data_IF_155160604546
#
_entry.id   IF_155160604546
#
_cell.length_a   1.000
_cell.length_b   1.000
_cell.length_c   1.000
_cell.angle_alpha   90.00
_cell.angle_beta   90.00
_cell.angle_gamma   90.00
#
_symmetry.space_group_name_H-M   'P 1'
#
loop_
_entity.id
_entity.type
_entity.pdbx_description
1 polymer ?
#
# COMPACT_ATOMS: atom_id res chain seq x y z
N UNK A 1 -20.23 22.29 -12.48
CA UNK A 1 -19.28 21.31 -13.49
C UNK A 1 -19.66 20.24 -12.16
N UNK A 2 -20.18 18.95 -12.09
CA UNK A 2 -21.12 18.39 -11.30
C UNK A 2 -19.88 17.50 -10.42
N UNK A 3 -19.99 17.69 -9.30
CA UNK A 3 -18.51 16.88 -8.24
C UNK A 3 -18.64 15.71 -7.76
N UNK A 4 -18.13 14.67 -9.21
CA UNK A 4 -17.84 13.29 -8.94
C UNK A 4 -18.19 12.34 -7.59
N UNK A 5 -20.04 11.94 -8.14
CA UNK A 5 -20.55 10.93 -7.26
C UNK A 5 -19.80 9.54 -6.98
N UNK A 6 -18.59 9.41 -7.59
CA UNK A 6 -17.87 8.49 -7.31
C UNK A 6 -17.13 8.75 -5.99
N UNK A 7 -16.59 9.59 -5.59
CA UNK A 7 -16.12 9.60 -4.40
C UNK A 7 -16.75 9.86 -3.11
N UNK A 8 -17.95 10.12 -3.62
CA UNK A 8 -18.95 10.04 -2.16
C UNK A 8 -19.20 8.70 -2.49
N UNK A 9 -19.58 7.76 -2.88
CA UNK A 9 -19.88 6.28 -2.99
C UNK A 9 -18.81 5.31 -2.32
N UNK A 10 -17.27 5.71 -2.90
CA UNK A 10 -16.23 5.25 -2.15
C UNK A 10 -16.22 5.83 -0.50
N UNK A 11 -16.23 6.81 -0.22
CA UNK A 11 -16.22 7.67 1.28
C UNK A 11 -17.52 6.83 1.62
N UNK A 12 -18.80 6.94 0.91
CA UNK A 12 -19.46 6.23 1.92
C UNK A 12 -19.75 4.61 2.22
N UNK A 13 -18.84 3.62 1.28
CA UNK A 13 -18.47 2.32 1.08
C UNK A 13 -17.76 2.17 2.47
N UNK A 14 -16.51 3.25 2.40
CA UNK A 14 -15.05 3.26 3.32
C UNK A 14 -16.14 3.79 4.72
N UNK A 15 -17.09 4.82 4.82
CA UNK A 15 -17.98 5.09 5.87
C UNK A 15 -18.91 3.78 6.57
N UNK A 16 -19.90 3.06 5.58
CA UNK A 16 -20.24 1.85 5.58
C UNK A 16 -19.66 0.77 6.37
N UNK A 17 -18.58 0.89 6.05
CA UNK A 17 -17.35 -0.25 6.71
C UNK A 17 -16.60 -0.11 7.74
N UNK A 18 -16.50 1.23 7.83
CA UNK A 18 -15.80 1.60 8.98
C UNK A 18 -17.17 1.92 10.22
N UNK A 19 -18.27 2.64 10.23
CA UNK A 19 -19.23 2.49 10.75
C UNK A 19 -19.72 1.04 11.14
N UNK A 20 -19.60 0.39 10.79
CA UNK A 20 -20.07 -0.92 10.87
C UNK A 20 -19.34 -1.82 11.54
N UNK A 21 -17.70 -1.32 11.64
CA UNK A 21 -16.45 -1.73 12.44
C UNK A 21 -16.61 -0.59 13.98
N UNK A 22 -16.99 0.69 13.60
CA UNK A 22 -17.19 1.22 14.86
C UNK A 22 -18.04 1.22 15.64
N UNK A 23 -19.37 0.82 15.24
CA UNK A 23 -20.82 1.20 16.09
C UNK A 23 -21.02 0.16 16.45
N UNK A 24 -20.22 -1.36 16.27
CA UNK A 24 -20.64 -2.74 17.05
C UNK A 24 -20.17 -2.64 18.78
N UNK A 25 -21.30 -2.81 19.35
CA UNK A 25 -21.22 -2.64 21.25
C UNK A 25 -20.15 -4.10 21.36
N UNK A 26 -19.30 -3.67 22.24
CA UNK A 26 -18.45 -4.49 22.62
C UNK A 26 -19.18 -5.56 23.82
N UNK A 27 -19.39 -6.48 23.34
CA UNK A 27 -20.54 -7.83 24.10
C UNK A 27 -21.12 -8.36 23.65
N UNK A 28 -20.55 -9.82 22.90
CA UNK A 28 -21.38 -10.72 22.24
C UNK A 28 -21.44 -11.40 21.02
N UNK A 29 -20.40 -11.70 20.56
CA UNK A 29 -21.09 -12.46 19.39
C UNK A 29 -20.10 -11.44 18.15
N UNK A 30 -19.02 -12.58 17.36
CA UNK A 30 -18.58 -11.57 16.21
C UNK A 30 -19.58 -11.17 14.56
N UNK A 31 -19.47 -9.73 14.26
CA UNK A 31 -20.42 -9.77 13.78
C UNK A 31 -20.22 -10.59 12.22
N UNK A 32 -21.29 -10.94 12.23
CA UNK A 32 -21.69 -10.72 10.37
C UNK A 32 -21.91 -9.75 9.57
N UNK A 33 -21.35 -10.11 8.70
CA UNK A 33 -21.38 -8.80 7.53
C UNK A 33 -22.76 -8.70 7.17
N UNK A 34 -23.25 -7.67 7.19
CA UNK A 34 -24.81 -7.34 7.01
C UNK A 34 -24.66 -6.81 5.31
N UNK A 35 -25.60 -7.66 4.55
CA UNK A 35 -25.88 -7.49 3.26
C UNK A 35 -26.91 -5.96 3.15
N UNK A 36 -26.35 -5.19 1.91
CA UNK A 36 -27.28 -3.99 1.48
C UNK A 36 -28.47 -4.26 1.24
N UNK A 37 -29.53 -4.48 2.50
CA UNK A 37 -30.87 -4.10 2.10
C UNK A 37 -31.90 -3.25 3.32
N UNK A 38 -32.56 -2.15 3.35
CA UNK A 38 -33.53 -1.99 3.40
C UNK A 38 -33.44 -0.40 3.66
N UNK A 39 -34.13 0.08 2.75
CA UNK A 39 -34.57 1.54 3.08
C UNK A 39 -36.19 1.75 3.79
N UNK A 40 -35.78 1.45 5.12
CA UNK A 40 -37.16 1.97 5.94
C UNK A 40 -36.32 2.80 7.33
N UNK A 41 -36.94 4.11 7.01
CA UNK A 41 -36.27 5.08 8.39
C UNK A 41 -37.06 4.68 9.83
N UNK A 42 -35.66 4.47 10.65
CA UNK A 42 -35.72 4.69 11.77
C UNK A 42 -34.25 5.38 12.20
N UNK A 43 -34.17 6.44 12.67
CA UNK A 43 -32.84 6.93 12.71
C UNK A 43 -32.66 6.19 14.57
N UNK A 44 -31.70 5.29 13.85
CA UNK A 44 -30.86 4.85 15.24
C UNK A 44 -29.62 5.23 15.76
N UNK A 45 -29.71 6.91 16.30
CA UNK A 45 -28.94 7.12 16.89
C UNK A 45 -28.44 6.50 18.03
N UNK A 46 -26.98 5.70 17.42
CA UNK A 46 -26.50 5.00 18.53
C UNK A 46 -25.74 6.19 18.70
N UNK A 47 -25.48 6.65 19.78
CA UNK A 47 -24.38 7.85 20.77
C UNK A 47 -23.16 6.85 20.54
N UNK A 48 -22.10 7.56 19.34
CA UNK A 48 -21.08 6.91 19.54
C UNK A 48 -20.47 6.92 21.06
N UNK A 49 -20.25 5.88 21.93
CA UNK A 49 -19.56 6.14 23.40
C UNK A 49 -18.15 6.31 23.23
N UNK A 50 -18.38 7.82 23.32
CA UNK A 50 -17.06 8.63 23.58
C UNK A 50 -15.55 8.11 22.86
N UNK A 51 -15.60 8.35 21.44
CA UNK A 51 -14.64 7.58 20.60
C UNK A 51 -14.09 8.70 19.82
N UNK A 52 -12.74 8.87 19.81
CA UNK A 52 -11.93 9.51 19.57
C UNK A 52 -10.74 8.98 18.60
N UNK A 53 -10.63 9.16 17.09
CA UNK A 53 -9.84 8.26 16.32
C UNK A 53 -8.65 9.20 16.27
N UNK A 54 -7.34 9.32 16.37
CA UNK A 54 -6.41 9.76 15.65
C UNK A 54 -5.88 8.98 14.50
N UNK A 55 -6.05 9.98 13.49
CA UNK A 55 -5.19 9.56 12.70
C UNK A 55 -3.83 10.38 12.15
N UNK A 56 -2.84 9.06 11.93
CA UNK A 56 -1.58 9.52 11.58
C UNK A 56 -0.95 9.64 10.10
N UNK A 57 0.18 9.82 9.63
CA UNK A 57 0.36 9.91 8.21
C UNK A 57 -0.69 9.11 7.15
N UNK A 58 -0.83 10.00 6.14
CA UNK A 58 -2.46 9.46 5.05
C UNK A 58 -1.08 9.34 4.45
N UNK A 59 -2.13 8.97 2.67
CA UNK A 59 -1.79 9.56 1.38
C UNK A 59 -1.89 10.20 1.14
N UNK A 60 -0.82 11.04 0.20
CA UNK A 60 -0.92 12.31 -0.79
C UNK A 60 -2.03 12.59 -1.30
N UNK A 61 -3.28 12.58 -0.35
CA UNK A 61 -4.60 13.14 -0.84
C UNK A 61 -5.40 13.44 0.13
N UNK A 62 -6.38 14.48 -0.02
CA UNK A 62 -7.46 14.78 0.82
C UNK A 62 -8.34 13.60 1.22
N UNK A 63 -8.36 12.12 0.92
CA UNK A 63 -8.67 11.21 1.92
C UNK A 63 -8.96 11.20 2.86
N UNK A 64 -7.88 11.17 3.87
CA UNK A 64 -7.94 11.14 5.05
C UNK A 64 -8.83 12.19 6.01
N UNK A 65 -8.75 13.34 5.33
CA UNK A 65 -9.11 14.43 5.64
C UNK A 65 -10.82 14.37 5.49
N UNK A 66 -11.07 14.00 4.35
CA UNK A 66 -12.65 13.29 4.05
C UNK A 66 -13.20 12.25 5.41
N UNK A 67 -12.31 11.85 5.15
CA UNK A 67 -13.15 10.52 6.30
C UNK A 67 -12.72 11.03 7.88
N UNK A 68 -12.06 11.86 8.15
CA UNK A 68 -12.26 12.79 9.61
C UNK A 68 -13.11 13.61 9.29
N UNK A 69 -13.67 14.64 8.30
CA UNK A 69 -14.96 15.31 8.85
C UNK A 69 -16.50 14.58 8.62
N UNK A 70 -15.96 12.76 8.02
CA UNK A 70 -17.02 12.06 8.37
C UNK A 70 -17.71 11.40 9.37
N UNK A 71 -16.34 11.49 10.13
CA UNK A 71 -16.37 10.76 11.61
C UNK A 71 -17.15 12.24 12.25
N UNK A 72 -16.43 13.29 12.37
CA UNK A 72 -16.67 14.66 13.26
C UNK A 72 -18.81 14.74 12.77
N UNK A 73 -19.02 14.93 11.83
CA UNK A 73 -20.06 14.35 11.24
C UNK A 73 -21.11 13.84 12.23
N UNK A 74 -20.67 12.51 11.79
CA UNK A 74 -21.07 11.88 13.14
C UNK A 74 -20.85 11.47 14.44
N UNK A 75 -20.71 12.80 15.28
CA UNK A 75 -20.55 13.02 16.48
C UNK A 75 -19.19 12.03 16.99
N UNK A 76 -18.16 11.67 16.07
CA UNK A 76 -16.88 10.46 16.95
C UNK A 76 -15.70 12.02 16.55
N UNK A 77 -15.22 12.29 17.73
CA UNK A 77 -13.94 12.83 18.07
C UNK A 77 -12.83 12.57 16.90
N UNK A 78 -12.22 13.76 16.45
CA UNK A 78 -10.71 13.41 15.78
C UNK A 78 -9.53 14.16 15.64
N UNK A 79 -8.76 13.43 15.52
CA UNK A 79 -7.21 14.11 16.01
C UNK A 79 -6.15 13.59 14.59
N UNK A 80 -5.25 14.49 14.70
CA UNK A 80 -3.80 14.47 13.75
C UNK A 80 -2.86 14.93 14.29
N UNK A 81 -1.74 13.45 14.29
CA UNK A 81 0.17 13.91 14.51
C UNK A 81 0.47 14.32 13.11
N UNK A 82 0.64 15.52 12.80
CA UNK A 82 1.39 15.08 11.70
C UNK A 82 3.35 15.38 12.05
N UNK A 83 3.95 14.42 10.72
CA UNK A 83 5.31 13.91 11.15
C UNK A 83 6.31 14.93 9.80
N UNK A 84 5.17 15.40 9.22
CA UNK A 84 5.79 16.52 8.25
C UNK A 84 4.84 17.82 7.31
N UNK A 85 5.17 18.91 7.04
CA UNK A 85 4.19 19.88 6.02
C UNK A 85 3.50 18.67 5.01
N UNK A 86 4.06 17.96 4.47
CA UNK A 86 3.28 17.31 3.41
C UNK A 86 1.81 16.53 3.61
N UNK A 87 1.92 16.28 4.97
CA UNK A 87 0.81 15.36 5.99
C UNK A 87 -0.08 17.22 6.18
N UNK A 88 0.26 18.05 6.58
CA UNK A 88 -0.68 19.07 6.70
C UNK A 88 -1.00 19.76 5.48
N UNK A 89 -0.43 19.39 4.57
CA UNK A 89 -0.99 20.34 2.94
C UNK A 89 -2.16 19.01 2.55
N UNK A 90 -2.54 18.28 3.33
CA UNK A 90 -3.85 17.28 2.96
C UNK A 90 -4.93 17.31 4.17
N UNK A 91 -4.75 17.73 4.93
CA UNK A 91 -5.32 17.69 6.39
C UNK A 91 -5.83 19.46 6.71
N UNK A 92 -7.21 19.10 7.19
CA UNK A 92 -7.65 20.85 7.43
C UNK A 92 -8.49 20.72 8.80
N UNK A 93 -8.91 19.25 9.43
CA UNK A 93 -10.00 19.54 10.44
C UNK A 93 -9.39 18.98 11.60
N UNK A 94 -10.09 18.89 12.48
CA UNK A 94 -10.19 18.49 13.94
C UNK A 94 -8.87 19.41 14.66
N UNK A 95 -8.09 18.30 16.23
CA UNK A 95 -7.77 18.82 16.99
C UNK A 95 -6.03 18.37 16.17
N UNK A 96 -4.84 19.45 16.25
CA UNK A 96 -4.22 18.67 15.55
C UNK A 96 -2.56 19.02 16.52
N UNK A 97 -1.45 18.09 16.49
CA UNK A 97 -0.31 18.59 16.85
C UNK A 97 1.00 18.10 16.00
N UNK A 98 1.88 18.61 15.89
CA UNK A 98 3.26 18.07 15.79
C UNK A 98 3.80 17.40 16.29
N UNK A 99 4.95 16.67 15.78
CA UNK A 99 5.73 15.38 16.42
C UNK A 99 7.30 15.99 15.41
N UNK A 100 8.25 16.77 16.09
CA UNK A 100 9.19 17.31 14.95
C UNK A 100 10.53 16.34 16.35
N UNK A 101 10.47 15.36 16.98
CA UNK A 101 11.52 14.89 18.23
C UNK A 101 11.92 14.00 17.25
N UNK A 102 13.07 13.26 18.00
CA UNK A 102 13.36 11.73 17.09
C UNK A 102 12.66 10.91 17.36
N UNK A 103 12.54 9.96 16.35
CA UNK A 103 11.91 8.52 16.32
C UNK A 103 11.96 8.23 17.59
N UNK A 104 13.40 8.07 18.34
CA UNK A 104 13.51 7.54 19.62
C UNK A 104 12.22 8.31 20.95
N UNK A 105 11.89 8.93 20.77
CA UNK A 105 11.25 9.83 21.44
C UNK A 105 9.51 9.88 21.00
N UNK A 106 9.47 9.11 19.83
CA UNK A 106 8.26 8.71 19.49
C UNK A 106 6.94 7.93 20.08
N UNK A 107 7.57 6.61 20.77
CA UNK A 107 6.85 6.19 21.30
C UNK A 107 6.52 6.80 22.97
N UNK A 108 6.48 7.23 23.63
CA UNK A 108 6.32 8.42 24.79
C UNK A 108 5.12 9.39 24.20
N UNK A 109 5.98 10.26 23.32
CA UNK A 109 4.62 11.05 22.81
C UNK A 109 3.57 10.42 22.50
N UNK A 110 3.34 9.07 22.00
CA UNK A 110 2.25 8.93 21.00
C UNK A 110 1.37 8.28 22.42
N UNK A 111 2.06 7.53 23.87
CA UNK A 111 1.42 6.64 25.10
C UNK A 111 0.78 8.46 25.55
N UNK A 112 1.49 9.43 25.27
CA UNK A 112 1.04 10.68 26.52
C UNK A 112 -0.37 11.39 25.63
N UNK A 113 0.02 10.75 24.54
CA UNK A 113 -1.17 11.73 23.55
C UNK A 113 -2.43 10.79 23.82
N UNK A 114 -2.27 9.28 23.61
CA UNK A 114 -3.26 8.12 23.74
C UNK A 114 -4.18 8.79 25.14
N UNK A 115 -3.21 8.66 26.69
CA UNK A 115 -3.96 9.04 27.35
C UNK A 115 -4.81 10.37 27.94
N UNK A 116 -4.14 11.73 27.13
CA UNK A 116 -4.67 12.93 27.62
C UNK A 116 -5.78 12.98 26.37
N UNK A 117 -6.08 12.27 25.37
CA UNK A 117 -7.19 12.35 24.14
C UNK A 117 -8.17 11.48 24.74
N UNK A 118 -7.92 10.29 25.01
CA UNK A 118 -8.52 8.86 25.22
C UNK A 118 -8.77 8.52 23.90
N UNK A 119 -7.83 8.34 22.78
CA UNK A 119 -7.89 8.01 21.67
C UNK A 119 -8.38 6.21 21.77
N UNK A 120 -9.24 6.01 21.19
CA UNK A 120 -9.64 4.73 21.18
C UNK A 120 -9.37 3.92 19.59
N UNK A 121 -9.06 4.53 18.46
CA UNK A 121 -8.80 4.28 17.28
C UNK A 121 -7.24 4.91 16.59
N UNK A 122 -6.65 4.56 16.00
CA UNK A 122 -5.79 5.11 15.47
C UNK A 122 -5.78 4.59 13.88
N UNK A 123 -5.79 5.51 13.16
CA UNK A 123 -6.13 5.29 11.68
C UNK A 123 -4.86 5.52 10.74
N UNK A 124 -4.37 5.06 10.01
CA UNK A 124 -2.93 5.05 9.07
C UNK A 124 -2.80 4.81 7.89
N UNK A 125 -1.86 5.11 6.85
CA UNK A 125 -1.75 4.07 5.85
C UNK A 125 -0.34 3.64 5.98
N UNK A 126 -0.27 2.12 5.53
CA UNK A 126 0.88 1.56 5.65
C UNK A 126 1.76 1.39 6.78
N UNK A 127 1.26 0.02 7.28
CA UNK A 127 1.80 -0.40 8.71
C UNK A 127 3.47 -0.29 8.95
N UNK A 128 4.22 -0.73 7.28
CA UNK A 128 5.44 -0.71 7.47
C UNK A 128 6.45 0.92 7.55
N UNK A 129 5.98 2.29 7.74
CA UNK A 129 6.59 3.21 8.02
C UNK A 129 7.01 3.53 8.90
N UNK A 130 8.07 3.94 9.31
CA UNK A 130 8.55 4.00 10.71
C UNK A 130 8.53 4.64 11.80
N UNK A 131 7.16 5.42 12.01
CA UNK A 131 6.23 6.14 12.91
C UNK A 131 5.33 5.10 12.80
N UNK A 132 4.69 4.30 12.11
CA UNK A 132 3.61 3.39 12.02
C UNK A 132 3.86 2.24 12.67
N UNK A 133 5.19 1.79 12.41
CA UNK A 133 5.90 0.34 13.19
C UNK A 133 5.24 0.31 14.38
N UNK A 134 6.05 1.69 15.06
CA UNK A 134 6.10 1.70 16.66
C UNK A 134 4.62 1.77 16.65
N UNK A 135 3.62 3.16 16.10
CA UNK A 135 2.25 2.94 16.80
C UNK A 135 1.48 1.91 16.53
N UNK A 136 1.53 0.86 15.78
CA UNK A 136 0.59 -0.25 15.78
C UNK A 136 1.50 -1.13 16.90
N UNK A 137 2.52 -1.48 17.82
CA UNK A 137 2.91 -1.91 18.68
C UNK A 137 2.50 -1.13 20.09
N UNK A 138 2.42 -0.07 20.02
CA UNK A 138 2.27 1.28 21.25
C UNK A 138 0.48 1.01 21.88
N UNK A 139 -0.49 0.73 20.20
CA UNK A 139 -1.83 0.80 20.38
C UNK A 139 -2.39 -0.14 20.75
N UNK A 140 -1.25 -1.53 20.45
CA UNK A 140 -2.07 -2.74 21.45
C UNK A 140 -1.82 -3.04 22.85
N UNK A 141 -0.53 -2.48 22.57
CA UNK A 141 -0.28 -2.36 24.18
C UNK A 141 -1.73 -1.75 25.15
N UNK A 142 -1.54 -0.48 24.34
CA UNK A 142 -3.21 0.88 25.59
C UNK A 142 -4.43 -0.11 24.78
N UNK A 143 -4.12 -1.06 24.28
CA UNK A 143 -5.84 -1.90 24.03
C UNK A 143 -6.63 -0.73 22.51
N UNK A 144 -5.96 -0.02 22.16
CA UNK A 144 -6.23 0.81 20.83
C UNK A 144 -6.16 -0.17 19.84
N UNK A 145 -7.68 0.30 18.85
CA UNK A 145 -7.36 -0.50 17.88
C UNK A 145 -6.46 0.20 16.50
N UNK A 146 -6.30 -0.42 15.69
CA UNK A 146 -5.51 0.20 14.43
C UNK A 146 -6.05 -0.65 13.68
N UNK A 147 -6.81 0.95 12.52
CA UNK A 147 -7.01 0.64 10.84
C UNK A 147 -5.72 1.23 9.99
N UNK A 148 -5.46 -0.13 9.66
CA UNK A 148 -4.86 0.30 8.51
C UNK A 148 -5.14 0.19 6.89
N UNK A 149 -4.93 1.61 6.35
CA UNK A 149 -5.65 1.70 4.84
C UNK A 149 -4.24 1.45 3.84
N UNK A 150 -4.21 0.81 2.67
CA UNK A 150 -3.19 0.55 1.69
C UNK A 150 -3.69 0.76 0.83
N UNK A 151 -2.92 0.95 -0.93
CA UNK A 151 -3.44 0.78 -1.79
C UNK A 151 -4.35 -0.83 -1.83
N UNK A 152 -4.85 -0.84 -2.93
CA UNK A 152 -5.98 -1.72 -2.74
C UNK A 152 -5.56 -3.22 -3.47
N UNK A 153 -6.07 -4.09 -3.46
CA UNK A 153 -4.79 -5.33 -4.37
C UNK A 153 -5.48 -5.48 -5.84
N UNK A 154 -6.78 -4.82 -5.86
CA UNK A 154 -6.86 -4.70 -7.06
C UNK A 154 -7.48 -3.03 -7.69
N UNK A 155 -6.46 -2.78 -8.35
CA UNK A 155 -6.25 -1.48 -9.15
C UNK A 155 -6.77 -1.10 -10.14
N UNK A 156 -7.62 0.40 -10.28
CA UNK A 156 -7.23 1.59 -9.69
C UNK A 156 -8.50 1.57 -8.52
N UNK A 157 -8.98 0.72 -8.43
CA UNK A 157 -10.36 1.35 -8.07
C UNK A 157 -10.56 0.93 -6.09
N UNK A 158 -9.63 0.24 -5.54
CA UNK A 158 -10.09 -0.19 -4.32
C UNK A 158 -8.86 0.51 -3.49
N UNK A 159 -9.41 1.07 -2.34
CA UNK A 159 -8.58 0.79 -1.51
C UNK A 159 -8.84 -0.20 -0.20
N UNK A 160 -8.01 -0.61 0.13
CA UNK A 160 -7.66 -1.81 1.24
C UNK A 160 -7.66 -0.83 2.70
N UNK A 161 -8.79 -1.58 3.35
CA UNK A 161 -8.81 -1.25 5.16
C UNK A 161 -8.98 -2.69 5.67
N UNK A 162 -7.94 -2.76 6.44
CA UNK A 162 -7.97 -3.83 7.44
C UNK A 162 -7.66 -3.07 8.93
N UNK A 163 -8.01 -4.36 9.74
CA UNK A 163 -7.85 -3.85 11.65
C UNK A 163 -6.40 -4.85 11.33
N UNK A 164 -5.70 -3.71 12.57
CA UNK A 164 -4.50 -4.52 12.97
C UNK A 164 -3.02 -4.24 11.99
N UNK A 165 -3.22 -4.50 11.09
CA UNK A 165 -2.06 -4.76 9.81
C UNK A 165 -2.52 -5.09 8.30
N UNK A 166 -1.69 -4.60 6.53
CA UNK A 166 -2.36 -5.08 6.17
C UNK A 166 -0.55 -6.00 5.45
N UNK A 167 -1.44 -6.23 4.17
CA UNK A 167 -0.47 -7.16 3.75
C UNK A 167 0.51 -8.41 4.42
N UNK A 168 1.61 -8.07 4.70
CA UNK A 168 2.33 -9.45 5.27
C UNK A 168 1.87 -9.43 6.42
N UNK A 169 1.23 -8.40 7.55
CA UNK A 169 0.48 -8.06 8.72
C UNK A 169 -0.94 -8.72 8.53
N UNK A 170 -1.24 -8.95 7.45
CA UNK A 170 -2.71 -9.11 6.95
C UNK A 170 -3.04 -10.26 7.86
N UNK A 171 -4.52 -10.13 8.49
CA UNK A 171 -5.56 -11.11 9.46
C UNK A 171 -5.91 -11.69 8.47
N UNK A 172 -6.04 -11.68 6.60
CA UNK A 172 -6.45 -12.53 5.54
C UNK A 172 -5.99 -13.94 5.50
N UNK A 173 -6.70 -14.97 5.31
CA UNK A 173 -6.91 -16.20 5.21
C UNK A 173 -5.09 -16.61 4.58
N UNK A 174 -4.50 -17.59 4.54
CA UNK A 174 -3.71 -17.70 4.41
C UNK A 174 -3.26 -19.29 3.58
N UNK A 175 -4.28 -19.59 4.41
CA UNK A 175 -4.75 -21.23 3.54
C UNK A 175 -6.05 -21.23 2.06
N UNK A 176 -6.27 -21.84 1.27
CA UNK A 176 -7.16 -21.68 0.19
C UNK A 176 -8.14 -22.17 0.66
N UNK A 177 -8.55 -23.55 1.63
CA UNK A 177 -9.66 -23.10 2.78
C UNK A 177 -10.07 -21.89 3.46
N UNK A 178 -9.32 -21.54 3.84
CA UNK A 178 -9.81 -20.37 4.87
C UNK A 178 -10.22 -18.87 3.62
N UNK A 179 -9.69 -18.42 2.68
CA UNK A 179 -10.25 -17.92 1.46
C UNK A 179 -11.55 -18.51 0.65
N UNK A 180 -11.83 -19.54 0.69
CA UNK A 180 -13.07 -20.40 0.24
C UNK A 180 -13.89 -20.14 1.64
N UNK A 181 -14.22 -20.36 2.69
CA UNK A 181 -15.04 -19.97 3.69
C UNK A 181 -15.17 -18.92 3.89
N UNK A 182 -14.15 -17.95 4.10
CA UNK A 182 -14.18 -16.34 3.28
C UNK A 182 -15.32 -15.93 2.47
N UNK A 183 -15.09 -16.38 1.64
CA UNK A 183 -15.61 -16.50 -0.21
C UNK A 183 -17.18 -16.91 -0.33
N UNK A 184 -17.32 -17.70 0.54
CA UNK A 184 -18.83 -18.34 0.56
C UNK A 184 -19.64 -17.41 2.18
N UNK A 185 -19.39 -16.56 2.57
CA UNK A 185 -19.32 -16.02 3.50
C UNK A 185 -20.03 -14.60 3.26
N UNK A 186 -19.60 -14.25 1.82
CA UNK A 186 -19.50 -12.86 0.58
C UNK A 186 -20.27 -12.99 -0.16
N UNK A 187 -21.09 -14.65 -0.38
CA UNK A 187 -21.91 -15.14 -1.64
C UNK A 187 -23.29 -14.05 -1.26
N UNK A 188 -23.56 -13.22 -2.79
CA UNK A 188 -24.46 -12.55 -2.78
C UNK A 188 -24.29 -11.04 -2.48
N UNK A 189 -22.98 -10.77 -2.12
CA UNK A 189 -22.55 -9.50 -2.52
C UNK A 189 -22.23 -9.04 -3.90
N UNK A 190 -22.73 -7.77 -4.04
CA UNK A 190 -23.15 -7.67 -5.63
C UNK A 190 -21.94 -7.35 -6.06
N UNK A 191 -21.74 -7.72 -7.90
CA UNK A 191 -20.40 -7.27 -7.93
C UNK A 191 -20.76 -6.03 -8.07
N UNK A 192 -19.13 -5.36 -7.90
CA UNK A 192 -19.46 -3.56 -8.07
C UNK A 192 -19.23 -3.20 -9.85
N UNK A 193 -19.57 -2.36 -10.42
CA UNK A 193 -19.76 -2.02 -10.85
C UNK A 193 -18.14 -1.99 -11.97
N UNK A 194 -17.53 -2.88 -13.02
CA UNK A 194 -16.58 -1.90 -13.41
C UNK A 194 -16.26 -1.01 -13.94
N UNK A 195 -15.57 0.04 -13.08
CA UNK A 195 -15.53 1.31 -13.40
C UNK A 195 -13.73 0.70 -14.34
N UNK A 196 -14.52 1.69 -15.62
CA UNK A 196 -13.00 1.80 -16.43
C UNK A 196 -12.22 3.28 -16.58
N UNK A 197 -11.95 3.19 -15.37
CA UNK A 197 -11.13 4.68 -14.86
C UNK A 197 -9.68 4.33 -14.84
N UNK A 198 -8.85 5.42 -15.60
CA UNK A 198 -7.66 5.44 -14.59
C UNK A 198 -6.95 6.15 -13.83
N UNK A 199 -5.87 5.66 -13.03
CA UNK A 199 -5.44 6.75 -11.98
C UNK A 199 -5.85 7.65 -12.28
N UNK A 200 -6.23 9.06 -11.86
CA UNK A 200 -6.52 10.15 -12.08
C UNK A 200 -5.00 10.98 -12.10
N UNK A 201 -4.56 12.09 -13.01
CA UNK A 201 -3.74 12.85 -13.06
C UNK A 201 -3.59 13.63 -11.14
N UNK A 202 -4.82 13.91 -11.20
CA UNK A 202 -5.05 14.73 -9.68
C UNK A 202 -4.03 13.53 -8.64
N UNK A 203 -4.16 12.14 -8.57
CA UNK A 203 -3.72 11.55 -7.36
C UNK A 203 -2.07 11.48 -7.44
N UNK A 204 -1.19 11.34 -8.76
CA UNK A 204 -0.34 11.22 -8.97
C UNK A 204 0.27 12.76 -9.13
N UNK A 205 -0.19 13.43 -9.11
CA UNK A 205 0.06 15.22 -8.52
C UNK A 205 0.25 15.19 -6.92
N UNK A 206 -1.09 14.71 -6.74
CA UNK A 206 -0.81 14.43 -4.97
C UNK A 206 0.62 14.06 -4.41
N UNK A 207 0.54 12.83 -4.70
CA UNK A 207 2.13 12.30 -4.54
C UNK A 207 3.17 12.63 -4.86
N UNK A 208 3.46 13.39 -5.86
CA UNK A 208 4.64 14.02 -6.43
C UNK A 208 4.63 15.39 -5.44
N UNK A 209 3.77 16.39 -5.36
CA UNK A 209 3.49 17.19 -4.22
C UNK A 209 4.27 16.81 -2.83
N UNK A 210 3.22 15.82 -2.16
CA UNK A 210 3.46 15.17 -0.96
C UNK A 210 4.86 15.29 -0.99
N UNK A 211 5.65 14.22 -1.57
CA UNK A 211 6.81 13.58 -1.44
C UNK A 211 8.31 14.85 -1.77
N UNK A 212 7.45 15.52 -2.79
CA UNK A 212 8.69 16.92 -2.94
C UNK A 212 8.85 17.44 -2.11
N UNK A 213 8.07 18.12 -1.27
CA UNK A 213 7.72 18.74 0.41
C UNK A 213 8.44 18.03 0.89
N UNK A 214 7.80 16.93 1.44
CA UNK A 214 8.74 15.80 2.40
C UNK A 214 10.09 15.53 2.08
N UNK A 215 11.13 15.91 1.10
CA UNK A 215 12.22 15.83 1.12
C UNK A 215 12.86 17.04 1.29
N UNK A 216 12.50 18.14 1.03
CA UNK A 216 13.22 19.43 1.09
C UNK A 216 13.06 19.76 2.56
N UNK A 217 11.79 19.08 3.15
CA UNK A 217 11.58 18.71 4.86
C UNK A 217 12.71 18.36 5.54
N UNK A 218 12.61 16.80 4.62
CA UNK A 218 13.94 16.03 5.33
C UNK A 218 15.77 16.47 5.51
N UNK A 219 15.61 17.84 4.50
CA UNK A 219 17.18 18.26 4.79
C UNK A 219 17.56 19.71 5.67
N UNK A 220 16.15 19.69 5.80
CA UNK A 220 16.48 20.94 7.31
C UNK A 220 15.61 20.19 8.37
N UNK A 221 15.59 19.11 8.68
CA UNK A 221 14.82 18.65 9.91
C UNK A 221 15.99 17.27 9.91
N UNK A 222 16.49 17.42 10.65
CA UNK A 222 17.59 15.91 10.92
C UNK A 222 16.41 14.83 12.04
N UNK A 223 15.54 15.15 12.24
CA UNK A 223 14.70 13.99 13.01
C UNK A 223 14.00 13.37 12.34
N UNK A 224 13.52 13.95 11.11
CA UNK A 224 12.38 13.81 10.29
C UNK A 224 12.71 12.07 10.09
N UNK A 225 12.24 11.10 9.78
CA UNK A 225 12.03 10.02 8.86
C UNK A 225 11.64 9.73 7.89
N UNK A 226 11.89 9.66 6.94
CA UNK A 226 11.31 9.57 5.45
C UNK A 226 11.22 8.02 5.53
N UNK A 227 9.80 7.31 4.86
CA UNK A 227 9.53 6.00 4.19
C UNK A 227 10.04 5.65 3.05
N UNK A 228 10.72 6.57 2.67
CA UNK A 228 11.51 6.62 1.15
C UNK A 228 12.90 6.28 1.49
N UNK A 229 13.67 5.40 0.98
CA UNK A 229 14.78 5.70 1.31
C UNK A 229 16.08 6.03 0.12
N UNK A 230 15.35 6.23 -0.68
CA UNK A 230 16.17 7.06 -1.72
C UNK A 230 16.23 8.54 -2.00
N UNK A 231 17.20 8.89 -2.45
CA UNK A 231 17.17 10.60 -2.55
C UNK A 231 16.31 10.71 -3.58
N UNK A 232 15.86 12.12 -3.66
CA UNK A 232 14.21 12.24 -4.59
C UNK A 232 15.73 12.20 -5.80
N UNK A 233 16.36 13.05 -5.55
CA UNK A 233 17.68 13.74 -7.02
C UNK A 233 17.84 12.11 -7.09
N UNK A 234 17.93 11.05 -6.86
CA UNK A 234 18.81 9.93 -7.96
C UNK A 234 17.65 9.46 -8.32
N UNK A 235 16.87 9.08 -7.37
CA UNK A 235 15.40 8.68 -8.61
C UNK A 235 15.34 9.22 -10.03
N UNK A 236 15.40 11.07 -9.52
CA UNK A 236 14.66 11.83 -10.97
C UNK A 236 15.97 11.68 -11.59
N UNK A 237 17.41 11.21 -11.29
CA UNK A 237 18.29 10.73 -12.41
C UNK A 237 18.09 9.79 -13.09
N UNK A 238 17.72 8.45 -12.51
CA UNK A 238 16.78 7.59 -12.91
C UNK A 238 16.21 7.39 -13.69
N UNK A 239 14.88 8.01 -13.29
CA UNK A 239 13.83 8.61 -14.22
C UNK A 239 14.28 8.93 -16.22
N UNK A 240 15.03 10.40 -15.56
CA UNK A 240 15.72 10.93 -16.87
C UNK A 240 16.24 9.38 -17.63
N UNK A 241 17.07 8.94 -16.98
CA UNK A 241 18.15 8.16 -17.75
C UNK A 241 16.83 6.73 -18.39
N UNK A 242 15.99 6.33 -17.91
CA UNK A 242 14.94 5.65 -18.65
C UNK A 242 14.06 6.31 -19.65
N UNK A 243 14.15 7.22 -19.16
CA UNK A 243 12.89 8.22 -20.09
C UNK A 243 13.82 8.01 -21.47
N UNK A 244 14.84 8.69 -21.47
CA UNK A 244 15.69 8.56 -23.14
C UNK A 244 15.99 7.20 -22.80
N UNK A 245 16.00 6.15 -22.54
CA UNK A 245 16.29 5.10 -23.58
C UNK A 245 15.23 3.87 -23.43
N UNK A 246 13.63 4.68 -22.94
CA UNK A 246 12.38 3.87 -22.98
C UNK A 246 12.47 3.35 -24.79
N UNK A 247 12.65 3.66 -26.01
CA UNK A 247 11.75 3.25 -26.89
C UNK A 247 13.13 1.66 -27.56
N UNK A 248 14.33 2.54 -27.16
CA UNK A 248 15.18 0.97 -27.42
C UNK A 248 15.10 -0.15 -26.34
N UNK A 249 14.91 -0.13 -25.34
CA UNK A 249 14.61 -1.12 -24.42
C UNK A 249 13.19 -1.61 -24.75
N UNK A 250 12.02 -0.89 -24.94
CA UNK A 250 10.80 -1.54 -25.30
C UNK A 250 10.85 -2.21 -26.81
N UNK A 251 12.05 -1.63 -27.80
CA UNK A 251 11.77 -2.60 -29.31
C UNK A 251 12.75 -3.92 -28.72
N UNK A 252 13.65 -4.06 -27.56
CA UNK A 252 14.10 -4.82 -27.62
C UNK A 252 13.27 -6.20 -26.90
N UNK A 253 12.59 -5.43 -25.50
CA UNK A 253 11.66 -6.15 -24.82
C UNK A 253 10.84 -7.12 -25.84
N UNK A 254 9.67 -6.41 -26.80
CA UNK A 254 9.24 -6.73 -28.05
C UNK A 254 9.67 -7.95 -28.45
N UNK A 255 10.63 -7.69 -29.41
CA UNK A 255 11.87 -8.90 -29.83
C UNK A 255 11.70 -10.36 -29.16
N UNK A 256 12.24 -10.06 -27.43
CA UNK A 256 12.20 -11.16 -26.88
C UNK A 256 11.06 -11.73 -26.62
N UNK A 257 9.85 -10.67 -26.55
CA UNK A 257 8.81 -11.57 -25.99
C UNK A 257 8.37 -12.39 -27.06
N UNK A 258 8.37 -11.45 -28.43
CA UNK A 258 7.84 -12.00 -30.11
C UNK A 258 8.98 -13.47 -30.02
N UNK A 259 10.26 -13.89 -30.05
CA UNK A 259 10.66 -14.86 -30.00
C UNK A 259 10.27 -15.79 -29.18
N UNK A 260 10.21 -15.51 -28.16
CA UNK A 260 9.88 -16.29 -26.89
C UNK A 260 7.65 -17.03 -27.29
N UNK A 261 7.54 -16.05 -27.57
CA UNK A 261 6.25 -16.68 -28.32
C UNK A 261 5.88 -17.68 -29.66
N UNK A 262 6.96 -17.14 -30.15
CA UNK A 262 6.84 -17.77 -31.51
C UNK A 262 7.69 -19.04 -31.57
N UNK A 263 8.90 -19.25 -30.54
CA UNK A 263 9.19 -20.51 -30.50
C UNK A 263 8.19 -21.45 -29.48
N UNK A 264 6.89 -21.36 -29.00
CA UNK A 264 6.26 -22.14 -28.42
C UNK A 264 7.11 -22.77 -27.24
N UNK A 265 8.05 -22.81 -26.92
CA UNK A 265 8.34 -23.41 -25.81
C UNK A 265 7.79 -23.01 -24.68
N UNK A 266 7.62 -23.90 -23.41
CA UNK A 266 6.89 -23.47 -21.90
C UNK A 266 7.64 -22.58 -21.50
N UNK A 267 7.29 -22.05 -21.18
CA UNK A 267 8.13 -20.58 -20.26
C UNK A 267 7.40 -20.36 -18.13
N UNK A 268 8.41 -20.12 -17.47
CA UNK A 268 7.63 -19.55 -16.40
C UNK A 268 7.82 -18.12 -16.60
N UNK A 269 7.11 -17.47 -15.40
CA UNK A 269 7.11 -15.78 -15.61
C UNK A 269 7.62 -15.49 -14.07
N UNK A 270 8.91 -14.86 -13.94
CA UNK A 270 9.12 -14.14 -12.47
C UNK A 270 8.85 -12.29 -12.88
N UNK A 271 8.13 -12.04 -12.17
CA UNK A 271 8.24 -10.53 -12.12
C UNK A 271 8.79 -10.10 -10.94
N UNK A 272 9.46 -9.05 -11.51
CA UNK A 272 10.51 -8.60 -10.09
C UNK A 272 9.98 -7.34 -9.25
N UNK A 273 9.67 -7.18 -7.99
CA UNK A 273 8.95 -6.12 -7.54
C UNK A 273 10.30 -4.73 -7.21
N UNK A 274 9.99 -3.79 -6.29
CA UNK A 274 11.00 -2.59 -6.60
C UNK A 274 12.22 -2.95 -5.15
N UNK A 275 13.43 -2.70 -4.92
CA UNK A 275 14.24 -3.44 -3.84
C UNK A 275 13.87 -2.53 -2.90
N UNK A 276 13.25 -1.42 -2.50
CA UNK A 276 12.24 -0.69 -1.64
C UNK A 276 10.96 -1.43 -1.02
N UNK A 277 10.48 -2.14 -1.73
CA UNK A 277 9.21 -2.16 -1.51
C UNK A 277 9.06 -3.11 -0.07
N UNK A 278 8.32 -3.02 0.40
CA UNK A 278 7.87 -2.92 2.30
C UNK A 278 8.10 -4.81 2.00
N UNK A 279 7.12 -5.12 1.02
CA UNK A 279 6.56 -6.80 0.75
C UNK A 279 8.17 -7.48 0.57
N UNK A 280 9.02 -6.94 -0.05
CA UNK A 280 10.39 -7.87 -0.01
C UNK A 280 11.18 -7.59 1.27
N UNK A 281 11.46 -6.23 1.54
CA UNK A 281 12.29 -5.79 3.07
C UNK A 281 11.59 -6.14 4.42
N UNK A 282 10.44 -6.22 4.10
CA UNK A 282 9.95 -6.71 5.63
C UNK A 282 8.57 -8.20 5.15
N UNK A 283 8.68 -8.25 4.73
CA UNK A 283 7.75 -9.60 4.25
C UNK A 283 8.17 -10.74 3.69
N UNK A 284 9.27 -10.71 3.06
CA UNK A 284 10.00 -11.90 2.22
C UNK A 284 11.33 -12.43 3.18
N UNK A 285 11.60 -13.47 2.63
CA UNK A 285 13.23 -13.75 3.35
C UNK A 285 14.30 -13.66 2.96
N UNK A 286 14.11 -12.59 1.75
CA UNK A 286 15.46 -12.42 0.54
C UNK A 286 15.57 -10.20 1.38
N UNK A 287 16.54 -10.22 1.59
CA UNK A 287 17.16 -9.30 1.73
C UNK A 287 17.25 -7.85 0.63
N UNK A 288 17.04 -8.38 -0.72
CA UNK A 288 16.65 -7.57 -1.69
C UNK A 288 16.56 -8.04 -3.14
N UNK A 289 16.21 -7.54 -3.97
CA UNK A 289 15.65 -7.99 -5.18
C UNK A 289 16.87 -8.86 -5.91
N UNK A 290 18.43 -8.81 -5.98
CA UNK A 290 19.23 -10.07 -6.26
C UNK A 290 19.08 -10.84 -5.55
N UNK A 291 18.95 -11.26 -4.43
CA UNK A 291 19.06 -12.25 -3.61
C UNK A 291 17.70 -13.37 -4.34
N UNK A 292 16.26 -12.40 -4.22
CA UNK A 292 15.49 -13.45 -4.79
C UNK A 292 15.61 -14.09 -6.26
N UNK A 293 16.17 -13.13 -7.26
CA UNK A 293 16.43 -13.25 -8.60
C UNK A 293 17.58 -14.58 -8.55
N UNK A 294 18.72 -14.31 -7.52
CA UNK A 294 19.58 -15.39 -7.17
C UNK A 294 18.66 -17.18 -7.21
N UNK A 295 17.94 -17.26 -5.87
CA UNK A 295 17.41 -18.48 -5.89
C UNK A 295 16.01 -18.42 -6.75
N UNK A 296 15.34 -17.77 -7.12
CA UNK A 296 14.36 -18.65 -8.47
C UNK A 296 15.10 -18.73 -9.72
N UNK A 297 16.17 -18.38 -10.34
CA UNK A 297 17.29 -18.75 -11.29
C UNK A 297 18.13 -20.15 -10.83
N UNK A 298 18.86 -20.11 -9.12
CA UNK A 298 19.18 -21.41 -9.03
C UNK A 298 17.96 -22.59 -9.14
N UNK A 299 17.17 -22.25 -8.55
CA UNK A 299 16.15 -23.08 -8.69
C UNK A 299 15.33 -23.46 -10.12
N UNK A 300 15.14 -22.45 -10.63
CA UNK A 300 14.99 -23.11 -12.44
C UNK A 300 15.98 -23.75 -13.07
N UNK A 301 17.26 -23.65 -12.39
CA UNK A 301 18.52 -24.38 -13.09
C UNK A 301 18.38 -25.77 -12.35
N UNK A 302 18.07 -25.89 -11.46
CA UNK A 302 18.32 -27.21 -10.53
C UNK A 302 16.89 -28.13 -11.02
N UNK A 303 15.81 -27.79 -11.23
CA UNK A 303 14.58 -28.41 -11.25
C UNK A 303 13.77 -27.87 -12.16
N UNK A 304 13.70 -27.09 -13.49
CA UNK A 304 12.92 -26.80 -14.46
C UNK A 304 13.25 -27.51 -15.75
N UNK A 305 12.51 -28.29 -16.45
CA UNK A 305 12.04 -28.80 -17.22
C UNK A 305 13.16 -27.83 -18.49
N UNK A 306 14.25 -29.17 -19.37
CA UNK A 306 15.15 -28.52 -19.79
C UNK A 306 14.85 -27.51 -21.51
N UNK A 307 13.66 -27.86 -21.93
CA UNK A 307 12.54 -27.38 -22.98
C UNK A 307 12.11 -26.16 -22.75
N UNK A 308 11.85 -25.75 -21.18
CA UNK A 308 11.73 -24.82 -20.71
C UNK A 308 12.44 -23.64 -20.34
N UNK A 309 11.99 -22.20 -20.64
CA UNK A 309 12.39 -20.87 -20.65
C UNK A 309 12.03 -20.17 -19.25
N UNK A 310 12.89 -19.04 -18.54
CA UNK A 310 12.40 -18.54 -17.98
C UNK A 310 12.19 -17.19 -18.54
N UNK A 311 11.20 -16.39 -18.01
CA UNK A 311 11.23 -14.71 -18.25
C UNK A 311 11.20 -14.16 -16.85
N UNK A 312 11.91 -13.35 -17.38
CA UNK A 312 12.01 -12.54 -15.90
C UNK A 312 11.77 -11.03 -16.27
N UNK A 313 10.43 -10.34 -15.47
CA UNK A 313 9.70 -8.62 -15.87
C UNK A 313 10.11 -8.21 -15.13
N UNK A 314 10.74 -6.94 -15.45
CA UNK A 314 11.30 -5.47 -14.38
C UNK A 314 9.59 -4.92 -14.18
N UNK A 315 9.96 -4.52 -12.76
CA UNK A 315 8.79 -3.84 -12.52
C UNK A 315 8.62 -2.32 -13.09
N UNK A 316 7.18 -1.88 -13.59
CA UNK A 316 7.67 -0.76 -14.44
C UNK A 316 7.53 0.31 -13.55
N UNK A 317 8.31 0.58 -12.60
CA UNK A 317 8.22 1.70 -11.79
C UNK A 317 9.42 1.18 -11.09
N UNK A 318 10.68 0.86 -11.83
CA UNK A 318 11.79 0.61 -11.00
C UNK A 318 12.54 1.44 -12.44
N UNK A 319 13.45 2.31 -11.68
CA UNK A 319 13.76 3.26 -12.25
C UNK A 319 14.93 3.31 -12.92
N UNK A 320 15.84 1.87 -13.14
CA UNK A 320 16.71 1.09 -13.60
C UNK A 320 18.33 2.31 -13.03
N UNK A 321 18.50 2.31 -11.43
CA UNK A 321 19.53 2.80 -10.78
C UNK A 321 20.49 1.43 -10.95
N UNK A 322 20.06 0.32 -10.53
CA UNK A 322 20.91 -0.72 -10.77
C UNK A 322 20.50 -1.62 -11.67
N UNK A 323 20.94 -1.84 -12.71
CA UNK A 323 21.46 -2.44 -13.57
C UNK A 323 20.64 -4.10 -13.24
N UNK A 324 19.56 -4.35 -13.15
CA UNK A 324 18.60 -5.59 -12.74
C UNK A 324 19.31 -6.32 -14.36
N UNK A 325 19.21 -6.13 -15.13
CA UNK A 325 19.48 -6.70 -16.85
C UNK A 325 21.02 -7.58 -16.39
N UNK A 326 21.72 -6.46 -16.05
CA UNK A 326 22.83 -7.87 -15.61
C UNK A 326 23.04 -8.28 -14.88
N UNK A 327 22.73 -7.86 -13.84
CA UNK A 327 23.05 -9.11 -12.65
C UNK A 327 21.93 -10.04 -12.81
N UNK A 328 21.05 -10.40 -13.49
CA UNK A 328 20.33 -11.76 -13.89
C UNK A 328 21.25 -12.45 -15.02
N UNK A 329 21.71 -11.26 -16.06
CA UNK A 329 22.80 -12.10 -16.71
C UNK A 329 23.82 -12.99 -16.15
N UNK A 330 24.25 -11.94 -15.44
CA UNK A 330 25.47 -12.80 -14.15
C UNK A 330 25.04 -13.81 -13.70
N UNK A 331 24.11 -13.73 -12.43
CA UNK A 331 22.96 -15.19 -12.42
C UNK A 331 22.80 -15.87 -13.18
N UNK A 332 22.80 -15.58 -14.69
CA UNK A 332 22.21 -16.89 -15.10
C UNK A 332 23.45 -17.98 -16.11
N UNK A 333 24.54 -16.69 -16.02
CA UNK A 333 25.56 -17.36 -16.63
C UNK A 333 26.61 -18.32 -15.35
N UNK A 334 26.66 -17.78 -14.21
CA UNK A 334 27.05 -18.45 -12.95
C UNK A 334 26.09 -20.41 -13.28
N UNK A 335 24.53 -20.07 -13.03
CA UNK A 335 24.32 -21.17 -12.84
C UNK A 335 23.89 -22.21 -14.72
N UNK A 336 24.98 -21.46 -15.86
CA UNK A 336 24.85 -22.30 -16.66
C UNK A 336 23.70 -22.24 -17.67
N UNK A 337 23.18 -21.29 -17.50
CA UNK A 337 21.57 -21.51 -17.96
C UNK A 337 21.29 -20.33 -18.74
N UNK A 338 22.24 -19.24 -19.59
CA UNK A 338 21.99 -18.33 -20.09
C UNK A 338 21.58 -17.91 -21.31
N UNK A 339 21.17 -19.41 -21.87
CA UNK A 339 20.15 -19.45 -23.16
C UNK A 339 18.81 -19.57 -22.89
N UNK A 340 18.24 -19.72 -21.45
CA UNK A 340 17.08 -20.34 -21.15
C UNK A 340 16.12 -18.76 -20.33
N UNK A 341 17.23 -18.30 -20.15
CA UNK A 341 16.66 -16.91 -19.17
C UNK A 341 16.71 -15.46 -20.04
N UNK A 342 15.36 -15.20 -20.62
CA UNK A 342 15.09 -13.64 -21.15
C UNK A 342 14.26 -12.73 -19.99
N UNK A 343 14.72 -11.55 -20.32
CA UNK A 343 14.43 -10.37 -19.21
C UNK A 343 14.01 -9.13 -20.00
N UNK A 344 12.94 -8.63 -19.52
CA UNK A 344 12.01 -7.38 -20.36
C UNK A 344 11.84 -6.75 -19.21
N UNK A 345 11.91 -5.28 -19.72
CA UNK A 345 11.38 -4.20 -19.12
C UNK A 345 9.92 -3.53 -19.40
N UNK A 346 9.29 -4.36 -20.12
CA UNK A 346 8.17 -3.46 -20.93
C UNK A 346 7.10 -4.81 -21.40
N UNK A 347 5.80 -4.38 -21.46
CA UNK A 347 4.60 -5.23 -21.45
C UNK A 347 3.75 -4.63 -20.83
N UNK A 348 2.51 -4.83 -21.43
CA UNK A 348 1.26 -4.72 -20.77
C UNK A 348 1.15 -5.38 -19.39
N UNK A 349 0.29 -4.53 -18.27
CA UNK A 349 0.04 -5.81 -17.79
C UNK A 349 -1.26 -6.25 -18.07
#
# INVERSE_FOLDING_TARGET
>A
MPVNDNLHHLVVTAMLAFRDLCFCPQGGNRPALLTPQSRNGKNMQVKPANRHVLFLQGPGTLFFYRLAQTLENAGIATSKIHFSPGDRLFWRSGRQAWFTGPLSQWPEYLKAWIEETRVSDIVLFSDSRPYHKQAVSIARACGVNVFVFENGYLRPHWITLQLGGVNGSSPFPRTRKGVEELAQKLAGVAEQPEYSGHFTPARHLGDMVFHTINYFYGLTNRNFVSHRPVTAMREAAGWWKKFWTWPFRRARSTRVLQGLLASRQPFFLFSLQLDNDYQLVEHSPFDNIHQACEHVIASFANYAPPDCQLLIKNHPLDNNLVNRERDVAEIARRHAISDRVHYIETGNN
#
